data_IF_311175795215
#
_entry.id   IF_311175795215
#
_cell.length_a   1.000
_cell.length_b   1.000
_cell.length_c   1.000
_cell.angle_alpha   90.00
_cell.angle_beta   90.00
_cell.angle_gamma   90.00
#
_symmetry.space_group_name_H-M   'P 1'
#
loop_
_entity.id
_entity.type
_entity.pdbx_description
1 polymer ?
#
# COMPACT_ATOMS: atom_id res chain seq x y z
N UNK A 1 -63.97 18.84 -30.00
CA UNK A 1 -64.32 17.84 -28.60
C UNK A 1 -63.29 18.13 -27.55
N UNK A 2 -63.71 19.31 -26.81
CA UNK A 2 -62.83 19.55 -25.74
C UNK A 2 -62.38 19.21 -24.88
N UNK A 3 -61.31 18.65 -24.10
CA UNK A 3 -60.98 18.46 -22.98
C UNK A 3 -60.26 19.53 -22.32
N UNK A 4 -60.01 20.23 -21.59
CA UNK A 4 -59.10 21.56 -20.98
C UNK A 4 -58.82 20.97 -19.37
N UNK A 5 -57.18 20.78 -19.44
CA UNK A 5 -56.94 20.87 -17.96
C UNK A 5 -56.46 19.93 -16.90
N UNK A 6 -55.44 19.37 -16.97
CA UNK A 6 -55.29 19.64 -15.27
C UNK A 6 -53.61 20.43 -15.13
N UNK A 7 -53.43 20.83 -14.46
CA UNK A 7 -51.96 22.13 -14.06
C UNK A 7 -51.72 21.14 -12.98
N UNK A 8 -50.11 20.86 -12.96
CA UNK A 8 -49.24 20.89 -11.96
C UNK A 8 -48.44 21.42 -11.97
N UNK A 9 -48.19 23.14 -11.30
CA UNK A 9 -47.24 23.86 -11.21
C UNK A 9 -46.16 22.79 -9.94
N UNK A 10 -44.80 22.65 -10.53
CA UNK A 10 -44.26 24.08 -9.79
C UNK A 10 -42.49 23.36 -10.46
N UNK A 11 -41.91 25.22 -10.89
CA UNK A 11 -40.37 24.95 -10.49
C UNK A 11 -39.50 24.90 -12.09
N UNK A 12 -39.45 25.99 -12.71
CA UNK A 12 -38.87 26.71 -13.73
C UNK A 12 -37.38 27.35 -12.89
N UNK A 13 -36.24 27.14 -13.26
CA UNK A 13 -35.00 28.06 -13.76
C UNK A 13 -34.00 27.42 -13.06
N UNK A 14 -33.24 26.75 -13.64
CA UNK A 14 -31.64 26.48 -13.35
C UNK A 14 -30.91 26.10 -14.80
N UNK A 15 -30.74 27.39 -15.41
CA UNK A 15 -29.88 27.47 -17.13
C UNK A 15 -28.81 26.92 -16.48
N UNK A 16 -28.47 25.82 -17.87
CA UNK A 16 -26.54 25.80 -18.15
C UNK A 16 -25.51 25.30 -16.76
N UNK A 17 -25.11 24.19 -17.28
CA UNK A 17 -23.97 24.02 -18.30
C UNK A 17 -23.86 22.73 -19.01
N UNK A 18 -23.37 22.32 -20.05
CA UNK A 18 -22.70 21.27 -20.50
C UNK A 18 -21.48 21.28 -20.10
N UNK A 19 -20.78 20.45 -19.45
CA UNK A 19 -19.70 19.34 -19.58
C UNK A 19 -19.75 18.47 -20.29
N UNK A 20 -19.62 18.33 -21.50
CA UNK A 20 -18.91 17.50 -22.04
C UNK A 20 -17.78 17.03 -21.62
N UNK A 21 -17.67 15.93 -21.10
CA UNK A 21 -16.26 15.24 -20.75
C UNK A 21 -15.93 13.33 -21.08
N UNK A 22 -16.01 13.60 -21.87
CA UNK A 22 -15.69 11.59 -22.01
C UNK A 22 -14.83 11.69 -21.21
N UNK A 23 -14.79 11.07 -20.07
CA UNK A 23 -14.28 10.58 -18.98
C UNK A 23 -14.38 8.64 -18.95
N UNK A 24 -14.01 8.28 -19.95
CA UNK A 24 -13.37 7.07 -20.51
C UNK A 24 -11.87 7.13 -19.94
N UNK A 25 -12.22 7.57 -17.99
CA UNK A 25 -10.73 7.10 -17.37
C UNK A 25 -10.96 5.40 -17.49
N UNK A 26 -9.61 4.76 -17.59
CA UNK A 26 -9.44 3.36 -17.67
C UNK A 26 -9.59 3.56 -16.06
N UNK A 27 -11.03 2.81 -15.73
CA UNK A 27 -10.82 2.02 -14.28
C UNK A 27 -9.71 1.67 -13.72
N UNK A 28 -9.12 2.39 -12.72
CA UNK A 28 -7.62 1.90 -11.78
C UNK A 28 -8.24 0.49 -11.78
N UNK A 29 -7.18 -0.14 -12.56
CA UNK A 29 -7.31 -1.98 -12.65
C UNK A 29 -6.89 -2.41 -11.42
N UNK A 30 -7.71 -3.26 -10.94
CA UNK A 30 -7.58 -3.39 -9.35
C UNK A 30 -6.86 -4.58 -9.74
N UNK A 31 -5.34 -4.94 -9.04
CA UNK A 31 -4.60 -5.68 -9.47
C UNK A 31 -5.27 -7.14 -8.94
N UNK A 32 -4.69 -8.10 -9.19
CA UNK A 32 -4.94 -9.45 -9.51
C UNK A 32 -4.14 -9.91 -7.97
N UNK A 33 -5.11 -10.40 -6.91
CA UNK A 33 -4.54 -11.22 -5.83
C UNK A 33 -4.81 -12.46 -5.76
N UNK A 34 -3.65 -13.43 -5.29
CA UNK A 34 -3.09 -14.68 -5.29
C UNK A 34 -2.24 -15.10 -3.84
N UNK A 35 -2.27 -16.28 -3.98
CA UNK A 35 -1.95 -17.04 -2.70
C UNK A 35 -1.15 -18.24 -3.41
N UNK A 36 0.69 -18.24 -2.34
CA UNK A 36 0.98 -19.31 -2.74
C UNK A 36 0.59 -20.61 -1.96
N UNK A 37 0.83 -21.98 -2.70
CA UNK A 37 0.61 -23.22 -1.94
C UNK A 37 1.08 -22.68 -0.28
N UNK A 38 0.21 -23.23 0.43
CA UNK A 38 0.24 -23.21 2.09
C UNK A 38 0.35 -21.58 2.39
N UNK A 39 0.36 -20.68 1.94
CA UNK A 39 0.52 -19.34 2.50
C UNK A 39 -0.48 -19.13 3.28
N UNK A 40 -0.10 -18.82 4.83
CA UNK A 40 -1.19 -18.53 6.07
C UNK A 40 -1.15 -16.86 6.66
N UNK A 41 -1.51 -16.14 6.14
CA UNK A 41 -1.11 -14.62 5.90
C UNK A 41 -1.72 -14.05 7.17
N UNK A 42 -1.53 -13.13 8.03
CA UNK A 42 -2.20 -12.57 8.80
C UNK A 42 -3.16 -11.17 8.28
N UNK A 43 -4.22 -10.97 9.54
CA UNK A 43 -5.26 -10.11 9.05
C UNK A 43 -4.14 -8.55 8.74
N UNK A 44 -2.70 -8.24 9.26
CA UNK A 44 -1.84 -7.37 8.81
C UNK A 44 -1.43 -7.09 7.44
N UNK A 45 -1.01 -8.46 7.00
CA UNK A 45 -0.33 -8.59 5.57
C UNK A 45 -1.92 -8.66 4.90
N UNK A 46 -3.16 -9.68 5.19
CA UNK A 46 -3.88 -9.06 4.28
C UNK A 46 -4.15 -8.00 4.12
N UNK A 47 -4.03 -7.13 4.93
CA UNK A 47 -4.71 -5.50 4.72
C UNK A 47 -3.92 -4.93 3.61
N UNK A 48 -2.47 -5.01 4.07
CA UNK A 48 -1.50 -4.70 3.20
C UNK A 48 -1.37 -5.15 1.75
N UNK A 49 -1.62 -6.44 1.44
CA UNK A 49 -1.81 -7.03 -0.16
C UNK A 49 -3.01 -6.89 -0.65
N UNK A 50 -3.92 -6.00 -0.24
CA UNK A 50 -5.60 -5.89 -0.67
C UNK A 50 -5.31 -3.91 -1.01
N UNK A 51 -4.18 -3.63 -0.09
CA UNK A 51 -4.10 -1.83 -0.45
C UNK A 51 -3.40 -1.93 -1.87
N UNK A 52 -1.79 -2.36 -1.76
CA UNK A 52 -1.44 -2.85 -3.30
C UNK A 52 -2.21 -2.92 -4.29
N UNK A 53 -3.09 -4.12 -4.46
CA UNK A 53 -4.31 -4.59 -5.54
C UNK A 53 -5.35 -3.48 -5.63
N UNK A 54 -5.57 -2.59 -4.91
CA UNK A 54 -6.31 -1.62 -5.27
C UNK A 54 -6.02 -0.72 -5.60
N UNK A 55 -4.17 -0.60 -5.59
CA UNK A 55 -3.47 0.48 -6.00
C UNK A 55 -3.35 -0.02 -7.86
N UNK A 56 -3.74 -1.20 -7.60
CA UNK A 56 -3.41 -1.55 -9.54
C UNK A 56 -2.19 -2.73 -9.21
N UNK A 57 -1.66 -2.37 -8.08
CA UNK A 57 -0.61 -3.91 -8.37
C UNK A 57 -0.98 -5.48 -8.28
N UNK A 58 -0.52 -6.74 -9.22
CA UNK A 58 -0.60 -7.74 -8.73
C UNK A 58 0.09 -8.58 -7.38
N UNK A 59 -0.47 -8.71 -7.17
CA UNK A 59 0.36 -8.89 -4.88
C UNK A 59 -0.21 -10.65 -5.05
N UNK A 60 1.21 -11.13 -4.14
CA UNK A 60 1.27 -12.68 -4.15
C UNK A 60 1.43 -12.71 -3.04
N UNK A 61 0.54 -13.40 -1.91
CA UNK A 61 0.73 -13.87 -0.09
C UNK A 61 1.42 -15.03 -0.69
N UNK A 62 2.76 -14.71 0.50
CA UNK A 62 4.05 -15.88 -0.26
C UNK A 62 3.85 -16.74 1.65
N UNK A 63 4.17 -17.97 1.12
CA UNK A 63 4.09 -19.05 2.01
C UNK A 63 5.68 -18.86 3.01
N UNK A 64 5.54 -18.55 4.29
CA UNK A 64 6.15 -18.67 4.49
C UNK A 64 7.32 -19.70 4.77
N UNK A 65 8.55 -19.87 5.45
CA UNK A 65 9.59 -20.81 5.37
C UNK A 65 8.61 -22.09 6.64
N UNK A 66 8.08 -21.43 7.35
CA UNK A 66 7.68 -22.27 8.57
C UNK A 66 6.30 -22.63 8.16
N UNK A 67 5.63 -22.04 7.49
CA UNK A 67 4.63 -22.65 6.32
C UNK A 67 4.31 -24.09 5.65
N UNK A 68 6.04 -23.90 5.24
CA UNK A 68 6.54 -25.15 4.49
C UNK A 68 7.46 -25.86 5.52
N UNK A 69 7.17 -25.86 6.98
CA UNK A 69 8.16 -26.77 7.70
C UNK A 69 9.35 -26.53 7.97
N UNK A 70 10.04 -25.81 7.02
CA UNK A 70 11.44 -25.23 7.30
C UNK A 70 11.67 -24.29 8.37
N UNK A 71 12.16 -24.84 9.65
CA UNK A 71 12.20 -23.51 11.15
C UNK A 71 13.24 -23.01 10.75
N UNK A 72 13.42 -21.70 10.91
CA UNK A 72 14.70 -20.59 10.83
C UNK A 72 15.13 -19.86 9.78
N UNK A 73 13.91 -20.27 8.78
CA UNK A 73 14.40 -19.25 7.53
C UNK A 73 13.13 -18.03 7.42
N UNK A 74 13.34 -16.75 7.33
CA UNK A 74 12.49 -15.83 7.25
C UNK A 74 12.82 -15.85 5.61
N UNK A 75 11.26 -15.08 5.38
CA UNK A 75 10.29 -15.22 4.19
C UNK A 75 9.51 -13.53 4.28
N UNK A 76 10.13 -12.80 2.91
CA UNK A 76 9.00 -11.65 3.19
C UNK A 76 7.07 -12.05 2.86
N UNK A 77 6.82 -11.34 3.33
CA UNK A 77 5.15 -11.97 3.54
C UNK A 77 4.53 -12.03 2.06
N UNK A 78 4.56 -10.69 1.36
CA UNK A 78 4.37 -10.35 0.06
C UNK A 78 5.61 -10.40 -1.10
N UNK A 79 4.77 -10.49 -2.45
CA UNK A 79 5.48 -10.20 -3.49
C UNK A 79 4.30 -9.44 -4.48
N UNK A 80 4.84 -7.70 -4.76
CA UNK A 80 4.28 -7.22 -5.34
C UNK A 80 4.76 -6.99 -7.00
N UNK A 81 4.18 -7.43 -8.02
CA UNK A 81 4.69 -7.20 -9.18
C UNK A 81 5.19 -5.56 -9.47
N UNK A 82 6.33 -5.74 -9.50
CA UNK A 82 6.77 -4.04 -10.00
C UNK A 82 7.60 -3.59 -8.82
N UNK A 83 7.61 -3.91 -7.66
CA UNK A 83 8.00 -3.87 -5.97
C UNK A 83 8.59 -4.78 -6.12
N UNK A 84 8.21 -5.79 -6.24
CA UNK A 84 9.34 -7.08 -5.34
C UNK A 84 8.77 -7.97 -4.05
N UNK A 85 9.91 -8.49 -2.92
CA UNK A 85 9.69 -8.81 -1.81
C UNK A 85 9.49 -7.74 -0.95
N UNK A 86 7.92 -7.65 -0.05
CA UNK A 86 7.52 -6.67 0.80
C UNK A 86 7.13 -7.52 2.02
N UNK A 87 7.86 -7.26 3.38
CA UNK A 87 7.46 -7.31 4.55
C UNK A 87 6.68 -6.46 4.89
N UNK A 88 6.04 -6.88 5.95
CA UNK A 88 5.10 -6.19 6.71
C UNK A 88 5.35 -5.96 8.11
N UNK A 89 5.24 -4.61 8.59
CA UNK A 89 5.71 -4.54 9.89
C UNK A 89 4.72 -3.74 10.26
N UNK A 90 4.09 -4.39 11.50
CA UNK A 90 3.09 -3.42 11.91
C UNK A 90 4.05 -3.00 13.51
N UNK A 91 4.67 -1.74 14.15
CA UNK A 91 5.06 -1.31 14.92
C UNK A 91 3.99 -1.34 16.19
N UNK A 92 4.28 -1.79 17.76
CA UNK A 92 3.59 -2.09 18.79
C UNK A 92 4.57 -0.41 19.62
N UNK A 93 5.38 0.26 18.86
CA UNK A 93 5.56 1.49 19.51
C UNK A 93 6.28 2.53 18.81
N UNK A 94 6.08 4.03 18.80
CA UNK A 94 6.12 4.94 18.32
C UNK A 94 7.74 5.82 18.57
N UNK A 95 8.53 5.09 19.11
CA UNK A 95 9.47 5.15 19.40
C UNK A 95 10.67 5.00 18.16
N UNK A 96 10.84 6.07 17.28
CA UNK A 96 11.77 6.03 16.03
C UNK A 96 12.96 5.09 16.01
N UNK A 97 14.03 5.06 16.98
CA UNK A 97 14.71 3.96 17.07
C UNK A 97 14.50 2.64 17.22
N UNK A 98 13.86 2.56 17.86
CA UNK A 98 13.52 0.96 17.83
C UNK A 98 12.57 0.66 16.80
N UNK A 99 11.92 1.91 15.99
CA UNK A 99 11.15 1.28 14.91
C UNK A 99 12.21 1.00 13.00
N UNK A 100 13.30 1.99 13.16
CA UNK A 100 14.43 1.95 12.61
C UNK A 100 15.54 0.77 12.59
N UNK A 101 15.44 0.44 13.78
CA UNK A 101 16.25 -1.09 13.94
C UNK A 101 15.38 -1.94 13.43
N UNK A 102 14.35 -2.05 14.13
CA UNK A 102 13.07 -2.98 13.00
C UNK A 102 13.14 -3.33 12.01
N UNK A 103 13.31 -2.30 11.00
CA UNK A 103 13.67 -2.12 9.45
C UNK A 103 14.81 -2.86 8.82
N UNK A 104 16.08 -2.08 9.65
CA UNK A 104 17.08 -2.31 9.68
C UNK A 104 17.58 -4.55 9.85
N UNK A 105 16.96 -4.66 10.19
CA UNK A 105 16.87 -6.42 10.88
C UNK A 105 15.76 -7.02 9.58
N UNK A 106 14.79 -6.09 8.91
CA UNK A 106 13.98 -6.64 7.71
C UNK A 106 14.86 -6.89 6.47
N UNK A 107 16.47 -6.21 6.33
CA UNK A 107 16.68 -5.95 4.68
C UNK A 107 17.52 -7.71 4.37
N UNK A 108 17.90 -8.53 5.38
CA UNK A 108 18.34 -9.77 5.10
C UNK A 108 16.51 -10.39 4.24
N UNK A 109 15.85 -10.15 4.34
CA UNK A 109 14.40 -10.59 4.21
C UNK A 109 14.27 -9.95 2.88
N UNK A 110 14.02 -8.80 2.85
CA UNK A 110 13.17 -8.37 1.65
C UNK A 110 13.60 -6.97 1.16
N UNK A 111 13.19 -6.72 -0.20
CA UNK A 111 13.62 -5.56 -0.80
C UNK A 111 12.75 -4.47 -0.47
N UNK A 112 11.65 -4.22 0.20
CA UNK A 112 10.92 -3.44 0.57
C UNK A 112 10.36 -3.94 2.01
N UNK A 113 9.65 -2.98 3.05
CA UNK A 113 9.14 -2.91 3.90
C UNK A 113 7.99 -2.07 3.75
N UNK A 114 6.72 -2.43 4.13
CA UNK A 114 5.45 -1.78 4.62
C UNK A 114 5.36 -1.45 6.40
N UNK A 115 5.33 -0.48 6.69
CA UNK A 115 5.10 -0.05 7.57
C UNK A 115 3.74 0.50 7.80
N UNK A 116 2.76 -0.27 8.97
CA UNK A 116 1.43 -0.19 9.47
C UNK A 116 1.40 0.63 10.57
N UNK A 117 1.88 1.92 10.03
CA UNK A 117 1.55 2.75 11.67
C UNK A 117 0.91 4.15 11.46
N UNK A 118 0.21 5.04 11.95
CA UNK A 118 -0.07 5.84 11.95
C UNK A 118 0.93 7.38 12.54
N UNK A 119 1.59 8.18 11.08
CA UNK A 119 2.41 9.10 11.81
C UNK A 119 2.31 10.27 11.03
N UNK A 120 2.30 11.33 11.44
CA UNK A 120 2.50 12.65 10.94
C UNK A 120 3.62 12.50 9.75
N UNK A 121 3.42 13.37 8.86
CA UNK A 121 4.11 13.64 7.65
C UNK A 121 5.75 13.97 8.30
N UNK A 122 5.58 14.54 9.07
CA UNK A 122 7.31 14.77 9.06
C UNK A 122 7.99 13.36 9.90
N UNK A 123 7.32 12.86 10.74
CA UNK A 123 7.70 11.50 10.93
C UNK A 123 7.80 10.58 10.17
N UNK A 124 7.24 10.17 9.17
CA UNK A 124 7.70 9.15 7.78
C UNK A 124 8.88 9.73 7.22
N UNK A 125 9.06 10.65 6.89
CA UNK A 125 9.93 11.47 6.34
C UNK A 125 11.18 11.20 7.26
N UNK A 126 11.35 11.86 8.53
CA UNK A 126 12.47 11.89 9.21
C UNK A 126 12.77 10.08 9.31
N UNK A 127 11.93 8.77 9.64
CA UNK A 127 11.84 7.73 9.10
C UNK A 127 12.88 7.41 8.12
N UNK A 128 12.41 7.25 6.86
CA UNK A 128 12.87 7.33 5.70
C UNK A 128 14.27 7.59 5.18
N UNK A 129 14.55 9.01 6.04
CA UNK A 129 15.93 9.27 5.82
C UNK A 129 16.90 9.11 6.76
N UNK A 130 16.38 8.47 7.71
CA UNK A 130 17.36 8.07 8.73
C UNK A 130 17.84 6.55 8.08
N UNK A 131 16.46 5.49 7.84
CA UNK A 131 16.66 4.17 7.74
C UNK A 131 18.07 4.34 6.15
N UNK A 132 17.89 5.50 5.20
CA UNK A 132 18.63 5.43 4.06
C UNK A 132 20.11 5.86 4.39
N UNK A 133 20.15 6.63 5.68
CA UNK A 133 21.74 6.36 5.95
C UNK A 133 22.08 5.33 7.16
N UNK A 134 21.37 4.40 6.84
CA UNK A 134 22.01 2.92 7.74
C UNK A 134 23.32 2.02 6.58
N UNK A 135 23.91 2.20 7.53
CA UNK A 135 25.46 1.33 6.44
C UNK A 135 24.75 -0.20 5.92
N UNK A 136 24.44 -0.55 7.35
CA UNK A 136 23.34 -1.97 7.19
C UNK A 136 22.71 -2.20 6.31
N UNK A 137 21.89 -0.82 5.70
CA UNK A 137 20.43 -1.95 5.19
C UNK A 137 20.91 -1.57 3.62
N UNK A 138 20.94 -2.58 2.79
CA UNK A 138 21.67 -2.58 1.71
C UNK A 138 20.38 -3.04 0.68
N UNK A 139 19.94 -4.12 0.68
CA UNK A 139 19.14 -4.91 -0.04
C UNK A 139 17.64 -3.62 0.03
N UNK A 140 16.92 -3.12 1.30
CA UNK A 140 15.91 -2.68 1.05
C UNK A 140 16.14 -1.43 0.26
N UNK A 141 15.09 -1.29 -0.93
CA UNK A 141 15.38 0.03 -2.10
C UNK A 141 13.81 0.69 -1.85
N UNK A 142 12.91 0.16 -0.83
CA UNK A 142 11.61 0.91 -1.06
C UNK A 142 11.05 1.06 0.43
N UNK A 143 10.46 1.80 0.88
CA UNK A 143 9.51 1.92 2.23
C UNK A 143 8.69 2.40 1.39
N UNK A 144 7.03 1.81 2.46
CA UNK A 144 6.09 2.35 2.85
C UNK A 144 5.53 2.19 4.11
N UNK A 145 4.64 2.99 3.94
CA UNK A 145 4.24 3.50 5.32
C UNK A 145 2.37 3.48 5.03
N UNK A 146 1.80 2.87 5.94
CA UNK A 146 0.69 2.73 5.38
C UNK A 146 -0.21 3.30 7.09
N UNK A 147 -1.01 4.48 6.31
CA UNK A 147 -1.82 5.16 7.29
C UNK A 147 -3.19 5.15 8.07
N UNK A 148 -4.03 5.06 9.42
CA UNK A 148 -5.37 4.62 9.73
C UNK A 148 -6.19 4.10 8.72
N UNK A 149 -6.17 5.32 8.00
CA UNK A 149 -6.98 5.64 6.60
C UNK A 149 -6.76 4.38 5.46
N UNK A 150 -5.43 3.64 5.44
CA UNK A 150 -4.92 2.69 4.83
C UNK A 150 -4.43 3.35 3.76
N UNK A 151 -4.03 4.63 3.45
CA UNK A 151 -3.63 5.32 2.52
C UNK A 151 -1.67 4.31 2.17
N UNK A 152 -1.41 4.09 1.36
CA UNK A 152 0.13 3.66 1.29
C UNK A 152 1.14 5.17 0.55
N UNK A 153 1.72 5.58 1.41
CA UNK A 153 3.32 6.60 1.10
C UNK A 153 4.36 5.45 0.55
N UNK A 154 4.84 6.20 -0.40
CA UNK A 154 5.63 5.39 -0.88
C UNK A 154 7.13 6.38 -0.84
N UNK A 155 8.20 5.57 -0.80
CA UNK A 155 9.70 6.14 -0.35
C UNK A 155 10.63 5.52 -0.90
N UNK A 156 11.27 5.76 -2.30
CA UNK A 156 12.00 4.99 -2.60
C UNK A 156 13.44 5.71 -2.02
N UNK A 157 14.50 4.48 -1.91
CA UNK A 157 16.06 4.73 -1.33
C UNK A 157 16.67 5.52 -2.75
N UNK A 158 16.80 6.71 -2.25
CA UNK A 158 17.59 7.55 -3.03
C UNK A 158 18.46 7.18 -4.17
N UNK A 159 19.09 7.01 -5.22
CA UNK A 159 20.24 6.52 -6.10
C UNK A 159 20.72 7.39 -6.07
N UNK A 160 21.77 7.38 -5.60
CA UNK A 160 22.90 7.78 -5.03
C UNK A 160 23.44 8.34 -6.94
N UNK A 161 23.42 9.41 -7.47
CA UNK A 161 23.95 10.57 -8.57
C UNK A 161 24.59 11.03 -8.56
N UNK A 162 25.83 10.83 -8.46
CA UNK A 162 26.93 11.57 -9.36
C UNK A 162 27.78 12.66 -8.26
#
# INVERSE_FOLDING_TARGET
MIKVENNGFEGIAGKRTNQSGNSNLPAVRQGKVTYEPLAKPDANELRAGQKFAEQGYDVTYRATASDRGVPNLRTSDLYVNGIGRVDVYTPRTTNMKNIISSIEKKDSQASSVLLQINLVGKNINTIASRVWGKPNVKNINTIFFQDSKGQIHRFDRPINGE
#
